data_IF_006492088057
#
_entry.id   IF_006492088057
#
_cell.length_a   1.000
_cell.length_b   1.000
_cell.length_c   1.000
_cell.angle_alpha   90.00
_cell.angle_beta   90.00
_cell.angle_gamma   90.00
#
_symmetry.space_group_name_H-M   'P 1'
#
loop_
_entity.id
_entity.type
_entity.pdbx_description
1 polymer ?
#
# COMPACT_ATOMS: atom_id res chain seq x y z
N UNK A 1 32.32 -9.48 2.85
CA UNK A 1 30.60 -10.47 2.39
C UNK A 1 29.93 -9.34 3.07
N UNK A 2 29.27 -8.78 2.58
CA UNK A 2 27.76 -7.85 3.27
C UNK A 2 26.98 -8.88 3.06
N UNK A 3 26.09 -9.16 4.88
CA UNK A 3 25.25 -9.80 5.01
C UNK A 3 24.32 -9.08 5.39
N UNK A 4 23.62 -8.42 4.02
CA UNK A 4 22.06 -8.07 3.98
C UNK A 4 21.24 -8.75 3.73
N UNK A 5 20.49 -9.82 5.44
CA UNK A 5 19.53 -10.37 5.13
C UNK A 5 18.17 -9.45 4.90
N UNK A 6 17.67 -10.35 3.70
CA UNK A 6 16.34 -9.76 3.69
C UNK A 6 15.33 -10.89 4.43
N UNK A 7 14.81 -10.04 5.18
CA UNK A 7 13.57 -11.36 6.17
C UNK A 7 12.26 -11.35 5.43
N UNK A 8 11.95 -9.85 4.51
CA UNK A 8 10.57 -10.23 3.72
C UNK A 8 10.17 -11.51 2.86
N UNK A 9 9.37 -11.57 2.73
CA UNK A 9 8.99 -12.83 1.75
C UNK A 9 8.70 -11.98 0.47
N UNK A 10 9.22 -12.94 -0.47
CA UNK A 10 9.23 -12.69 -2.15
C UNK A 10 7.71 -12.15 -1.80
N UNK A 11 7.70 -11.58 -2.71
CA UNK A 11 6.57 -10.78 -3.85
C UNK A 11 5.70 -11.86 -5.28
N UNK A 12 4.40 -11.57 -5.20
CA UNK A 12 4.38 -12.11 -6.59
C UNK A 12 2.72 -10.89 -6.50
N UNK A 13 3.20 -10.35 -8.07
CA UNK A 13 2.69 -9.16 -8.66
C UNK A 13 3.09 -8.00 -8.45
N UNK A 14 2.92 -7.14 -10.16
CA UNK A 14 3.50 -6.04 -9.94
C UNK A 14 2.62 -5.12 -10.14
N UNK A 15 2.03 -3.63 -9.89
CA UNK A 15 1.60 -2.72 -10.38
C UNK A 15 2.48 -1.34 -10.66
N UNK A 16 1.87 -0.64 -11.90
CA UNK A 16 2.50 0.99 -12.01
C UNK A 16 2.04 1.50 -11.81
N UNK A 17 2.21 2.98 -11.12
CA UNK A 17 0.99 3.97 -11.13
C UNK A 17 1.65 5.00 -11.36
N UNK A 18 1.52 5.89 -12.48
CA UNK A 18 1.76 6.35 -13.34
C UNK A 18 1.38 8.38 -12.70
N UNK A 19 1.84 8.56 -11.64
CA UNK A 19 1.57 9.48 -11.25
C UNK A 19 2.37 11.39 -12.43
N UNK A 20 1.86 12.17 -11.46
CA UNK A 20 2.21 13.70 -11.68
C UNK A 20 3.64 14.14 -11.69
N UNK A 21 3.87 12.79 -10.40
CA UNK A 21 5.60 13.39 -10.46
C UNK A 21 6.67 11.94 -10.30
N UNK A 22 5.86 11.57 -11.35
CA UNK A 22 6.47 10.52 -11.96
C UNK A 22 5.74 8.54 -11.73
N UNK A 23 6.61 7.85 -12.00
CA UNK A 23 6.48 6.13 -12.24
C UNK A 23 6.30 5.83 -10.76
N UNK A 24 5.17 5.06 -10.32
CA UNK A 24 5.72 4.07 -8.87
C UNK A 24 5.36 2.78 -9.31
N UNK A 25 6.52 1.76 -8.90
CA UNK A 25 6.31 0.77 -9.28
C UNK A 25 6.22 0.15 -8.07
N UNK A 26 4.85 -0.49 -7.96
CA UNK A 26 4.58 -1.20 -6.21
C UNK A 26 4.62 -2.92 -6.83
N UNK A 27 5.38 -3.62 -5.77
CA UNK A 27 5.22 -5.55 -5.90
C UNK A 27 4.51 -5.32 -4.54
N UNK A 28 4.09 -6.49 -4.90
CA UNK A 28 2.38 -6.88 -4.31
C UNK A 28 2.79 -8.28 -3.35
N UNK A 29 2.74 -8.42 -2.16
CA UNK A 29 2.47 -9.58 -1.49
C UNK A 29 1.13 -10.54 -1.28
N UNK A 30 0.87 -11.10 -3.05
CA UNK A 30 -0.17 -11.63 -2.92
C UNK A 30 -1.27 -12.77 -2.28
N UNK A 31 0.34 -13.69 -1.39
CA UNK A 31 0.11 -14.66 -0.57
C UNK A 31 -0.18 -14.35 0.91
N UNK A 32 0.65 -13.07 1.52
CA UNK A 32 0.35 -12.84 2.43
C UNK A 32 -0.73 -12.28 2.51
N UNK A 33 -1.30 -11.05 1.96
CA UNK A 33 -2.34 -10.04 1.70
C UNK A 33 -3.45 -10.23 0.55
N UNK A 34 -3.68 -11.57 0.20
CA UNK A 34 -4.43 -11.96 -0.82
C UNK A 34 -6.02 -10.71 -0.98
N UNK A 35 -6.50 -10.38 -0.11
CA UNK A 35 -7.88 -9.63 -0.23
C UNK A 35 -7.04 -8.24 -0.48
N UNK A 36 -6.26 -7.69 -0.04
CA UNK A 36 -5.59 -5.82 -0.15
C UNK A 36 -5.51 -6.34 -1.25
N UNK A 37 -4.41 -7.14 -2.14
CA UNK A 37 -3.69 -7.53 -3.37
C UNK A 37 -4.99 -7.84 -4.33
N UNK A 38 -6.15 -8.40 -3.81
CA UNK A 38 -7.05 -8.78 -5.21
C UNK A 38 -7.65 -7.29 -4.93
N UNK A 39 -8.44 -6.35 -4.52
CA UNK A 39 -8.70 -5.41 -4.22
C UNK A 39 -7.79 -4.44 -5.24
N UNK A 40 -6.71 -3.96 -4.53
CA UNK A 40 -5.86 -2.97 -5.19
C UNK A 40 -6.01 -3.25 -6.56
N UNK A 41 -5.22 -4.74 -7.12
CA UNK A 41 -5.02 -4.95 -8.35
C UNK A 41 -6.96 -4.52 -9.52
N UNK A 42 -7.65 -5.12 -8.97
CA UNK A 42 -9.30 -5.02 -9.20
C UNK A 42 -9.36 -3.58 -9.51
N UNK A 43 -9.04 -2.47 -8.83
CA UNK A 43 -9.47 -1.35 -9.19
C UNK A 43 -8.48 -0.39 -9.37
N UNK A 44 -7.32 -0.89 -9.86
CA UNK A 44 -6.42 -0.63 -10.82
C UNK A 44 -6.52 -0.74 -12.11
N UNK A 45 -7.57 -2.08 -12.56
CA UNK A 45 -7.97 -2.49 -13.91
C UNK A 45 -9.81 -1.77 -14.47
N UNK A 46 -9.87 -1.42 -12.86
CA UNK A 46 -11.42 -0.53 -13.18
C UNK A 46 -11.46 0.51 -13.23
N UNK A 47 -10.11 1.04 -13.84
CA UNK A 47 -9.72 2.56 -13.89
C UNK A 47 -9.86 3.32 -12.69
N UNK A 48 -10.41 2.90 -11.12
CA UNK A 48 -11.03 3.40 -9.96
C UNK A 48 -10.05 4.62 -9.67
N UNK A 49 -8.83 4.33 -9.12
CA UNK A 49 -7.53 5.20 -9.28
C UNK A 49 -7.14 6.77 -10.19
N UNK A 50 -8.08 6.69 -11.46
CA UNK A 50 -7.40 7.27 -12.08
C UNK A 50 -7.86 8.77 -11.56
N UNK A 51 -7.09 10.18 -12.02
CA UNK A 51 -7.43 11.28 -11.33
C UNK A 51 -7.38 11.14 -9.66
N UNK A 52 -7.11 10.34 -9.22
CA UNK A 52 -7.55 10.68 -7.73
C UNK A 52 -6.16 11.22 -7.26
N UNK A 53 -6.17 12.23 -5.61
CA UNK A 53 -5.11 12.34 -5.56
C UNK A 53 -4.98 11.99 -4.31
N UNK A 54 -3.64 11.95 -3.95
CA UNK A 54 -2.77 11.80 -2.92
C UNK A 54 -3.12 13.26 -1.45
N UNK A 55 -4.76 12.79 -0.78
CA UNK A 55 -4.79 14.00 -0.19
C UNK A 55 -4.57 14.04 1.41
N UNK A 56 -3.40 13.45 1.56
CA UNK A 56 -2.93 13.46 3.18
C UNK A 56 -1.17 13.03 2.91
N UNK A 57 -0.41 13.91 3.23
CA UNK A 57 0.74 14.03 3.49
C UNK A 57 1.42 14.26 4.87
N UNK A 58 2.20 13.65 5.16
CA UNK A 58 2.56 13.60 6.59
C UNK A 58 4.08 13.55 6.78
N UNK A 59 5.08 14.19 6.75
CA UNK A 59 6.74 14.24 6.72
C UNK A 59 7.01 13.09 7.16
N UNK A 60 7.74 12.25 7.17
CA UNK A 60 8.37 10.82 7.28
C UNK A 60 7.46 10.34 8.11
N UNK A 61 6.21 10.04 7.56
CA UNK A 61 5.52 8.83 8.08
C UNK A 61 4.51 8.33 6.89
N UNK A 62 3.70 9.59 6.40
CA UNK A 62 2.55 8.47 5.33
C UNK A 62 2.42 9.41 3.87
N UNK A 63 2.52 8.95 3.04
CA UNK A 63 1.78 9.76 1.90
C UNK A 63 0.57 8.76 1.44
N UNK A 64 -1.31 9.32 2.03
CA UNK A 64 -2.12 8.24 1.78
C UNK A 64 -2.74 9.08 0.62
N UNK A 65 -3.66 8.22 -0.35
CA UNK A 65 -4.40 8.68 -1.45
C UNK A 65 -5.49 7.09 -1.42
N UNK A 66 -5.69 6.96 -2.75
CA UNK A 66 -6.87 5.88 -3.31
C UNK A 66 -8.14 6.64 -2.71
N UNK A 67 -8.52 7.44 -2.52
CA UNK A 67 -10.07 7.88 -2.32
C UNK A 67 -10.73 9.01 -3.42
N UNK A 68 -11.36 8.31 -4.16
CA UNK A 68 -11.84 9.24 -5.57
C UNK A 68 -12.67 10.41 -4.98
N UNK A 69 -13.46 10.63 -3.89
CA UNK A 69 -13.69 11.70 -3.70
C UNK A 69 -12.82 12.84 -3.25
N UNK A 70 -11.52 12.73 -2.77
CA UNK A 70 -10.10 13.71 -2.71
C UNK A 70 -10.85 14.23 -1.19
N UNK A 71 -11.60 13.45 -0.39
CA UNK A 71 -11.84 14.25 1.10
C UNK A 71 -11.47 13.60 2.00
N UNK A 72 -10.75 12.09 2.05
CA UNK A 72 -9.94 11.53 2.71
C UNK A 72 -11.01 10.48 4.21
N UNK A 73 -12.30 10.74 3.32
CA UNK A 73 -13.23 9.73 4.16
C UNK A 73 -14.16 9.07 2.69
N UNK A 74 -14.29 9.01 1.83
CA UNK A 74 -14.80 7.99 0.96
C UNK A 74 -13.55 6.91 0.29
N UNK A 75 -14.33 5.95 -0.48
CA UNK A 75 -13.98 5.26 -1.05
C UNK A 75 -14.54 3.77 -0.88
N UNK A 76 -14.50 2.84 -2.12
CA UNK A 76 -15.06 1.71 -1.62
C UNK A 76 -14.47 0.41 -1.97
N UNK A 77 -14.36 -1.25 -1.39
CA UNK A 77 -13.96 -2.18 -1.90
C UNK A 77 -14.53 -2.44 -3.03
N UNK A 78 -13.68 -3.54 -4.25
CA UNK A 78 -14.70 -4.17 -4.57
C UNK A 78 -15.31 -5.39 -4.64
N UNK A 79 -15.35 -5.80 -3.03
CA UNK A 79 -16.35 -6.58 -2.01
C UNK A 79 -17.76 -5.77 -1.98
N UNK A 80 -18.20 -4.55 -2.08
CA UNK A 80 -19.27 -3.89 -1.79
C UNK A 80 -19.33 -3.85 -0.28
N UNK A 81 -18.26 -3.79 0.55
CA UNK A 81 -18.31 -3.64 1.96
C UNK A 81 -16.79 -3.81 2.27
N UNK A 82 -16.27 -3.06 2.95
CA UNK A 82 -15.03 -3.01 4.16
C UNK A 82 -14.42 -4.58 4.55
N UNK A 83 -13.67 -4.84 4.26
CA UNK A 83 -12.79 -6.20 4.43
C UNK A 83 -11.70 -6.06 5.38
N UNK A 84 -11.14 -7.41 6.14
CA UNK A 84 -10.61 -7.67 6.82
C UNK A 84 -9.20 -7.67 6.50
N UNK A 85 -8.46 -7.17 8.57
CA UNK A 85 -6.85 -7.29 8.01
C UNK A 85 -6.73 -8.11 7.89
N UNK A 86 -5.31 -7.94 7.19
CA UNK A 86 -4.58 -9.02 6.89
C UNK A 86 -2.92 -8.64 7.71
N UNK A 87 -2.48 -9.94 8.58
CA UNK A 87 -1.26 -9.46 9.22
C UNK A 87 -0.74 -10.41 9.44
N UNK A 88 1.28 -10.29 8.59
CA UNK A 88 1.61 -11.33 8.48
C UNK A 88 3.24 -11.24 9.43
N UNK A 89 3.87 -12.39 10.47
CA UNK A 89 4.60 -11.94 11.63
C UNK A 89 6.02 -11.25 10.69
N UNK A 90 6.39 -11.49 9.49
CA UNK A 90 7.61 -10.89 8.51
C UNK A 90 7.35 -9.60 7.47
N UNK A 91 5.72 -9.18 7.94
CA UNK A 91 5.79 -7.85 7.18
C UNK A 91 5.07 -7.36 8.21
N UNK A 92 6.85 -5.87 8.34
CA UNK A 92 6.29 -5.41 9.51
C UNK A 92 6.99 -3.45 8.75
N UNK A 93 6.09 -2.52 9.29
CA UNK A 93 6.31 -1.24 8.82
C UNK A 93 7.56 -0.48 9.72
N UNK A 94 9.19 -1.58 8.76
CA UNK A 94 10.01 -0.97 9.58
C UNK A 94 11.04 0.12 8.69
N UNK A 95 10.33 0.68 7.62
CA UNK A 95 11.12 1.30 6.51
C UNK A 95 10.41 2.44 5.87
N UNK A 96 10.47 3.01 4.88
CA UNK A 96 10.01 3.57 4.27
C UNK A 96 9.93 2.93 2.97
N UNK A 97 8.34 3.09 2.27
CA UNK A 97 8.52 2.44 0.65
C UNK A 97 7.80 1.39 1.30
N UNK A 98 6.98 1.24 1.95
CA UNK A 98 6.38 -0.12 2.48
C UNK A 98 4.41 0.74 1.62
N UNK A 99 3.63 0.04 1.55
CA UNK A 99 2.09 0.13 0.77
C UNK A 99 1.22 -0.57 1.84
N UNK A 100 0.36 0.48 2.37
CA UNK A 100 -0.68 0.04 3.32
C UNK A 100 -1.93 0.07 3.30
N UNK A 101 -2.61 -0.36 3.60
CA UNK A 101 -3.89 0.02 3.16
C UNK A 101 -4.51 0.76 4.58
N UNK A 102 -5.31 2.04 4.26
CA UNK A 102 -5.71 2.85 5.36
C UNK A 102 -7.14 2.11 6.09
N UNK A 103 -7.63 2.46 7.15
CA UNK A 103 -8.71 2.12 8.04
C UNK A 103 -8.99 3.30 8.61
N UNK A 104 -10.47 3.19 9.39
CA UNK A 104 -10.66 3.69 10.62
C UNK A 104 -10.88 3.19 11.76
N UNK A 105 -10.52 2.13 11.99
CA UNK A 105 -10.79 0.85 12.54
C UNK A 105 -10.04 -0.97 12.18
N UNK A 106 -10.52 -1.48 12.79
CA UNK A 106 -10.63 -3.04 12.60
C UNK A 106 -11.53 -3.13 11.65
N UNK A 107 -10.93 -4.20 10.63
CA UNK A 107 -11.19 -4.67 9.68
C UNK A 107 -12.61 -4.05 8.74
N UNK A 108 -11.83 -2.44 8.18
CA UNK A 108 -12.54 -1.32 7.69
C UNK A 108 -11.56 -1.02 6.37
N UNK A 109 -11.43 -1.92 5.81
CA UNK A 109 -10.55 -1.70 4.49
C UNK A 109 -11.35 -1.29 3.22
N UNK A 110 -11.27 -0.56 2.79
CA UNK A 110 -11.60 -0.02 1.61
C UNK A 110 -11.07 0.18 0.38
N UNK A 111 -11.09 1.09 -0.08
CA UNK A 111 -9.85 1.51 -1.68
C UNK A 111 -8.81 2.63 -0.84
N UNK A 112 -8.38 3.11 0.04
CA UNK A 112 -7.78 4.12 -0.20
C UNK A 112 -5.99 2.99 0.77
N UNK A 113 -5.39 3.70 0.60
CA UNK A 113 -4.00 3.05 0.76
C UNK A 113 -2.94 4.02 1.07
N UNK A 114 -1.67 3.67 1.77
CA UNK A 114 -0.53 4.52 1.79
C UNK A 114 0.77 4.24 1.86
N UNK A 115 1.58 4.62 1.42
CA UNK A 115 3.00 4.83 0.97
C UNK A 115 3.70 5.27 2.19
N UNK A 116 4.56 4.55 3.28
CA UNK A 116 5.14 5.04 4.15
C UNK A 116 6.71 5.98 3.56
N UNK A 117 7.17 7.08 4.50
CA UNK A 117 7.87 7.98 4.09
C UNK A 117 9.19 7.92 4.99
N UNK A 118 8.72 7.20 6.10
CA UNK A 118 9.54 6.67 7.02
C UNK A 118 9.42 5.10 8.03
N UNK A 119 9.70 4.98 8.85
CA UNK A 119 9.88 3.96 9.46
C UNK A 119 8.10 4.37 10.67
N UNK A 120 7.55 3.56 10.70
CA UNK A 120 5.88 3.70 11.76
C UNK A 120 5.55 2.47 12.00
N UNK A 121 6.27 1.91 12.93
CA UNK A 121 6.29 0.53 14.07
C UNK A 121 4.97 0.64 14.59
N UNK A 122 4.03 1.94 15.14
CA UNK A 122 2.89 2.14 15.61
C UNK A 122 1.46 1.65 14.89
N UNK A 123 2.16 1.23 13.69
CA UNK A 123 1.04 1.13 12.72
C UNK A 123 0.74 -1.02 12.27
N UNK A 124 1.87 -0.96 12.74
CA UNK A 124 2.14 -2.74 13.25
C UNK A 124 0.81 -3.51 13.15
N UNK A 125 0.37 -4.42 13.34
CA UNK A 125 -1.12 -4.82 13.47
C UNK A 125 -2.23 -4.00 13.45
N UNK A 126 -2.27 -3.23 12.69
CA UNK A 126 -3.14 -2.42 12.69
C UNK A 126 -3.62 -1.93 10.82
N UNK A 127 -2.65 -2.06 10.51
CA UNK A 127 -2.85 -2.30 9.00
C UNK A 127 -2.47 -2.92 8.38
N UNK A 128 -2.63 -3.72 7.05
CA UNK A 128 -2.43 -4.26 6.29
C UNK A 128 -1.43 -3.89 5.24
N UNK A 129 -0.40 -4.32 5.79
CA UNK A 129 0.67 -4.64 4.56
C UNK A 129 0.65 -5.20 3.62
N UNK A 130 0.36 -4.99 2.12
CA UNK A 130 0.17 -5.42 1.12
C UNK A 130 1.55 -5.68 -0.20
N UNK A 131 2.21 -4.25 0.08
CA UNK A 131 3.22 -4.10 -0.86
C UNK A 131 4.16 -3.07 -0.58
N UNK A 132 5.43 -3.56 -1.75
CA UNK A 132 6.16 -2.14 -1.44
C UNK A 132 6.88 -1.41 -2.46
N UNK A 133 7.14 -0.59 -3.18
CA UNK A 133 7.67 0.81 -3.74
C UNK A 133 8.88 -0.30 -4.47
N UNK A 134 8.79 -0.46 -5.60
CA UNK A 134 10.55 -1.15 -5.85
C UNK A 134 11.08 -0.26 -6.40
N UNK A 135 12.74 -0.30 -5.28
CA UNK A 135 13.41 0.59 -5.58
C UNK A 135 14.37 0.84 -6.62
N UNK A 136 14.34 1.59 -7.40
CA UNK A 136 15.14 1.44 -9.09
C UNK A 136 16.31 1.84 -8.48
N UNK A 137 17.20 1.15 -9.16
CA UNK A 137 18.74 1.02 -8.94
C UNK A 137 19.28 1.91 -10.33
N UNK A 138 19.62 2.92 -9.77
CA UNK A 138 20.36 4.11 -10.71
C UNK A 138 21.61 2.86 -10.85
N UNK A 139 22.06 2.70 -11.87
CA UNK A 139 23.04 1.92 -12.53
C UNK A 139 23.72 3.21 -12.91
N UNK A 140 24.27 4.31 -12.06
CA UNK A 140 25.43 5.37 -12.57
C UNK A 140 26.66 5.23 -12.15
#
# INVERSE_FOLDING_TARGET
>A
MSSIYITEPPTKGKVLLKTTLGDIDIELWSKEAPLACRNFIQLCLEDYYNDTIFHRVVFEFVAQGGDPTGTGEGGESIYGSPFKDEFHQRLKFNRRGLVGMANGGKNDNTSQFFITLGRTDELNNKNTLFGKVRGVANND
#
